data_IF_063017903478
#
_entry.id   IF_063017903478
#
_cell.length_a   1.000
_cell.length_b   1.000
_cell.length_c   1.000
_cell.angle_alpha   90.00
_cell.angle_beta   90.00
_cell.angle_gamma   90.00
#
_symmetry.space_group_name_H-M   'P 1'
#
loop_
_entity.id
_entity.type
_entity.pdbx_description
1 polymer ?
#
# COMPACT_ATOMS: atom_id res chain seq x y z
N UNK A 1 -24.06 -37.50 -23.55
CA UNK A 1 -23.72 -36.36 -23.09
C UNK A 1 -22.52 -35.84 -22.34
N UNK A 2 -21.37 -36.40 -22.25
CA UNK A 2 -20.37 -36.39 -20.99
C UNK A 2 -19.52 -35.14 -21.05
N UNK A 3 -19.54 -34.55 -20.12
CA UNK A 3 -18.36 -33.07 -20.54
C UNK A 3 -17.46 -33.72 -19.55
N UNK A 4 -16.29 -34.04 -19.85
CA UNK A 4 -15.05 -34.38 -19.81
C UNK A 4 -14.14 -32.84 -19.29
N UNK A 5 -15.16 -32.30 -18.65
CA UNK A 5 -13.85 -30.79 -17.94
C UNK A 5 -12.55 -31.64 -17.37
N UNK A 6 -11.37 -31.26 -18.22
CA UNK A 6 -9.78 -31.09 -18.03
C UNK A 6 -10.03 -29.81 -17.20
N UNK A 7 -9.57 -30.08 -15.83
CA UNK A 7 -9.23 -28.98 -14.60
C UNK A 7 -7.57 -28.84 -15.54
N UNK A 8 -7.50 -27.76 -16.26
CA UNK A 8 -5.95 -27.57 -16.65
C UNK A 8 -5.71 -26.83 -15.03
N UNK A 9 -4.53 -27.77 -14.13
CA UNK A 9 -4.46 -26.94 -12.86
C UNK A 9 -3.89 -25.76 -13.27
N UNK A 10 -3.88 -24.40 -13.11
CA UNK A 10 -3.09 -23.67 -13.49
C UNK A 10 -1.45 -23.39 -12.68
N UNK A 11 -1.35 -24.37 -11.80
CA UNK A 11 0.10 -25.13 -10.58
C UNK A 11 0.49 -25.79 -11.28
N UNK A 12 1.51 -25.85 -12.76
CA UNK A 12 2.42 -26.76 -12.75
C UNK A 12 3.76 -26.27 -12.57
N UNK A 13 4.00 -27.49 -11.31
CA UNK A 13 5.53 -27.04 -10.44
C UNK A 13 6.51 -26.80 -11.54
N UNK A 14 6.33 -27.86 -12.65
CA UNK A 14 7.54 -28.40 -13.79
C UNK A 14 8.57 -26.68 -14.55
N UNK A 15 7.75 -25.26 -14.30
CA UNK A 15 7.70 -24.34 -14.81
C UNK A 15 8.40 -23.79 -13.67
N UNK A 16 10.01 -24.10 -13.44
CA UNK A 16 10.90 -23.07 -12.45
C UNK A 16 10.70 -21.64 -12.71
N UNK A 17 9.81 -21.04 -12.17
CA UNK A 17 9.65 -19.34 -11.35
C UNK A 17 11.14 -19.46 -11.23
N UNK A 18 11.32 -18.65 -12.50
CA UNK A 18 12.99 -18.11 -12.67
C UNK A 18 13.14 -16.53 -12.24
N UNK A 19 12.75 -16.88 -11.30
CA UNK A 19 13.67 -15.90 -9.66
C UNK A 19 14.86 -15.96 -10.08
N UNK A 20 15.54 -15.13 -9.99
CA UNK A 20 17.10 -15.11 -10.24
C UNK A 20 18.39 -15.92 -9.32
N UNK A 21 17.32 -16.97 -8.54
CA UNK A 21 18.91 -17.87 -8.27
C UNK A 21 19.60 -18.34 -8.80
N UNK A 22 19.63 -18.44 -10.05
CA UNK A 22 20.75 -19.16 -10.97
C UNK A 22 22.21 -17.82 -11.63
N UNK A 23 21.79 -16.73 -11.26
CA UNK A 23 22.66 -15.42 -11.23
C UNK A 23 23.88 -15.25 -10.27
N UNK A 24 24.85 -15.31 -9.98
CA UNK A 24 25.79 -15.65 -9.07
C UNK A 24 25.21 -13.92 -9.01
N UNK A 25 25.69 -13.59 -7.73
CA UNK A 25 25.42 -11.95 -6.84
C UNK A 25 26.11 -11.07 -7.76
N UNK A 26 25.88 -9.58 -8.21
CA UNK A 26 26.49 -9.01 -8.40
C UNK A 26 27.40 -8.09 -7.71
N UNK A 27 28.80 -7.64 -7.54
CA UNK A 27 29.52 -7.42 -7.14
C UNK A 27 29.03 -5.88 -5.65
N UNK A 28 27.69 -5.36 -6.20
CA UNK A 28 26.93 -4.06 -5.48
C UNK A 28 26.20 -5.54 -4.54
N UNK A 29 26.01 -6.62 -4.86
CA UNK A 29 24.97 -7.65 -3.84
C UNK A 29 26.04 -8.09 -2.89
N UNK A 30 27.25 -8.80 -3.72
CA UNK A 30 28.11 -9.36 -2.70
C UNK A 30 28.76 -8.52 -1.15
N UNK A 31 28.91 -7.35 -2.01
CA UNK A 31 29.46 -5.96 -0.87
C UNK A 31 28.90 -5.94 0.16
N UNK A 32 27.10 -5.28 -0.14
CA UNK A 32 26.11 -5.14 0.35
C UNK A 32 26.00 -5.97 1.24
N UNK A 33 26.15 -5.96 2.73
CA UNK A 33 25.22 -6.54 4.10
C UNK A 33 23.88 -7.04 3.53
N UNK A 34 23.24 -5.73 3.76
CA UNK A 34 21.40 -6.29 3.43
C UNK A 34 20.90 -7.06 2.35
N UNK A 35 21.65 -6.94 1.44
CA UNK A 35 21.83 -8.01 0.65
C UNK A 35 22.10 -9.58 0.79
N UNK A 36 22.85 -9.35 1.39
CA UNK A 36 23.85 -11.22 1.92
C UNK A 36 22.24 -11.40 3.12
N UNK A 37 21.84 -10.57 4.02
CA UNK A 37 20.96 -11.20 4.75
C UNK A 37 19.47 -11.42 4.31
N UNK A 38 19.03 -10.46 3.33
CA UNK A 38 18.00 -11.13 2.72
C UNK A 38 18.02 -12.35 2.00
N UNK A 39 19.15 -12.35 1.37
CA UNK A 39 19.17 -13.86 0.80
C UNK A 39 19.73 -14.84 1.77
N UNK A 40 20.11 -14.99 2.82
CA UNK A 40 20.12 -15.95 3.76
C UNK A 40 19.25 -15.89 5.18
N UNK A 41 18.44 -15.04 4.55
CA UNK A 41 16.80 -15.20 4.87
C UNK A 41 15.72 -15.79 4.38
N UNK A 42 15.56 -15.83 2.69
CA UNK A 42 14.98 -16.34 1.76
C UNK A 42 15.05 -17.79 1.75
N UNK A 43 16.61 -18.41 1.74
CA UNK A 43 16.84 -19.94 1.60
C UNK A 43 16.23 -20.62 3.19
N UNK A 44 15.12 -19.71 4.24
CA UNK A 44 14.99 -20.95 5.27
C UNK A 44 13.57 -19.85 5.36
N UNK A 45 12.94 -19.03 5.12
CA UNK A 45 11.76 -18.40 5.38
C UNK A 45 12.11 -18.02 6.32
N UNK A 46 12.88 -17.07 6.79
CA UNK A 46 13.60 -16.67 7.95
C UNK A 46 13.03 -15.34 8.24
N UNK A 47 12.41 -14.74 9.55
CA UNK A 47 11.98 -13.19 9.26
C UNK A 47 12.92 -12.22 9.21
N UNK A 48 12.93 -11.90 8.13
CA UNK A 48 13.90 -10.45 7.60
C UNK A 48 13.57 -9.42 8.39
N UNK A 49 14.69 -8.64 8.93
CA UNK A 49 14.69 -7.60 10.00
C UNK A 49 13.58 -6.65 9.77
N UNK A 50 12.54 -5.96 8.15
CA UNK A 50 11.95 -5.41 8.18
C UNK A 50 10.65 -5.94 8.30
N UNK A 51 10.33 -7.61 8.43
CA UNK A 51 8.84 -7.94 8.31
C UNK A 51 8.95 -9.18 9.52
N UNK A 52 9.74 -8.70 10.60
CA UNK A 52 9.68 -9.51 11.99
C UNK A 52 8.70 -8.76 12.52
N UNK A 53 7.57 -9.71 12.83
CA UNK A 53 6.59 -8.97 14.10
C UNK A 53 6.38 -8.62 14.92
N UNK A 54 7.66 -9.14 15.93
CA UNK A 54 7.89 -8.92 16.56
C UNK A 54 8.74 -7.46 16.83
N UNK A 55 9.28 -6.89 16.25
CA UNK A 55 9.81 -5.53 16.16
C UNK A 55 8.88 -4.92 16.31
N UNK A 56 9.07 -3.40 16.65
CA UNK A 56 7.67 -1.84 16.41
C UNK A 56 7.91 -1.79 15.46
N UNK A 57 8.92 -1.75 14.38
CA UNK A 57 9.26 -1.31 13.30
C UNK A 57 9.71 -2.23 12.46
N UNK A 58 8.27 -2.16 11.10
CA UNK A 58 7.83 -3.30 10.39
C UNK A 58 7.81 -2.73 9.06
N UNK A 59 8.15 -3.42 7.86
CA UNK A 59 7.37 -2.92 6.38
C UNK A 59 7.80 -1.42 6.00
N UNK A 60 6.80 -0.36 5.88
CA UNK A 60 7.04 0.75 5.20
C UNK A 60 7.81 1.80 6.44
N UNK A 61 7.77 1.84 7.82
CA UNK A 61 8.69 2.27 9.02
C UNK A 61 10.02 1.46 9.01
N UNK A 62 10.23 0.43 8.75
CA UNK A 62 11.37 0.26 9.08
C UNK A 62 12.56 0.42 7.96
N UNK A 63 11.67 0.26 6.56
CA UNK A 63 12.15 0.74 5.21
C UNK A 63 13.12 2.38 5.13
N UNK A 64 11.64 3.16 5.63
CA UNK A 64 11.85 4.54 6.07
C UNK A 64 12.89 4.74 6.88
N UNK A 65 12.85 4.37 8.13
CA UNK A 65 14.10 4.57 9.39
C UNK A 65 15.16 4.19 8.46
N UNK A 66 15.27 3.25 7.85
CA UNK A 66 16.96 3.00 7.40
C UNK A 66 17.18 3.74 6.48
N UNK A 67 16.32 4.29 5.31
CA UNK A 67 16.70 5.44 4.33
C UNK A 67 16.61 7.04 5.48
N UNK A 68 16.54 7.39 6.22
CA UNK A 68 16.58 8.48 7.49
C UNK A 68 18.09 7.91 7.70
N UNK A 69 18.34 6.68 8.48
CA UNK A 69 19.97 6.67 8.56
C UNK A 69 21.00 6.79 7.42
N UNK A 70 20.20 6.79 6.30
CA UNK A 70 21.36 6.75 4.98
C UNK A 70 21.76 8.38 4.41
N UNK A 71 20.71 9.29 5.15
CA UNK A 71 20.81 10.50 4.46
C UNK A 71 19.28 11.20 3.86
N UNK A 72 18.71 10.32 4.06
CA UNK A 72 17.06 10.85 3.30
C UNK A 72 16.88 11.84 3.98
N UNK A 73 16.80 12.30 5.14
CA UNK A 73 16.23 13.67 5.82
C UNK A 73 17.36 14.33 5.32
N UNK A 74 18.27 14.54 5.08
CA UNK A 74 19.42 15.56 5.05
C UNK A 74 19.25 15.91 3.83
N UNK A 75 19.04 15.28 3.14
CA UNK A 75 19.04 15.70 1.28
C UNK A 75 18.04 15.14 0.24
N UNK A 76 16.15 15.28 1.10
CA UNK A 76 15.49 14.08 0.28
C UNK A 76 14.98 14.00 -1.15
N UNK A 77 15.63 15.75 -1.41
CA UNK A 77 15.47 15.87 -3.29
C UNK A 77 16.45 14.98 -4.02
N UNK A 78 17.64 14.52 -3.44
CA UNK A 78 18.32 13.55 -3.89
C UNK A 78 17.51 11.98 -3.94
N UNK A 79 16.71 11.69 -3.42
CA UNK A 79 16.15 10.11 -3.27
C UNK A 79 14.56 10.15 -3.63
N UNK A 80 14.67 8.69 -3.95
CA UNK A 80 13.32 8.87 -4.55
C UNK A 80 12.46 7.61 -3.36
N UNK A 81 10.78 8.06 -3.09
CA UNK A 81 10.40 7.65 -2.39
C UNK A 81 9.28 6.45 -3.44
N UNK A 82 9.84 5.47 -3.48
CA UNK A 82 9.11 4.48 -3.89
C UNK A 82 8.46 3.34 -2.44
N UNK A 83 8.50 3.47 -1.38
CA UNK A 83 8.12 2.59 -0.16
C UNK A 83 6.71 3.13 0.44
N UNK A 84 6.09 4.61 0.56
CA UNK A 84 5.45 5.28 1.23
C UNK A 84 4.29 5.07 -0.05
N UNK A 85 3.23 4.86 0.12
CA UNK A 85 2.00 4.86 -0.45
C UNK A 85 1.15 6.24 -0.35
N UNK A 86 2.13 7.35 0.43
CA UNK A 86 1.23 8.80 0.73
C UNK A 86 1.67 9.53 -0.89
N UNK A 87 0.15 10.07 -1.26
CA UNK A 87 0.36 10.95 -2.29
C UNK A 87 1.36 12.26 -2.26
N UNK A 88 2.21 13.14 -3.38
CA UNK A 88 2.35 14.47 -3.25
C UNK A 88 1.77 15.02 -2.81
N UNK A 89 2.21 15.94 -2.02
CA UNK A 89 1.33 17.56 -1.16
C UNK A 89 1.33 18.83 -1.92
N UNK A 90 2.18 18.71 -3.23
CA UNK A 90 1.97 19.83 -3.49
C UNK A 90 0.42 20.09 -4.00
N UNK A 91 0.11 21.70 -4.30
CA UNK A 91 -0.84 21.76 -4.99
C UNK A 91 -0.35 22.27 -6.60
N UNK A 92 0.55 22.02 -7.31
CA UNK A 92 0.40 22.28 -8.44
C UNK A 92 1.01 20.87 -9.25
N UNK A 93 -0.07 19.94 -8.57
CA UNK A 93 -0.09 18.85 -9.26
C UNK A 93 -1.23 19.13 -10.57
N UNK A 94 -0.62 18.89 -12.30
CA UNK A 94 -1.73 18.67 -13.03
C UNK A 94 -2.74 17.89 -12.81
N UNK A 95 -4.11 18.17 -12.98
CA UNK A 95 -5.37 17.52 -12.24
C UNK A 95 -5.64 17.80 -10.78
N UNK A 96 -4.86 18.23 -10.08
CA UNK A 96 -5.05 18.12 -8.76
C UNK A 96 -5.85 19.40 -8.55
N UNK A 97 -7.08 19.27 -7.82
CA UNK A 97 -7.78 20.85 -7.41
C UNK A 97 -7.02 21.09 -5.72
N UNK A 98 -6.84 22.18 -5.92
CA UNK A 98 -6.55 23.18 -4.34
C UNK A 98 -6.58 22.63 -3.60
N UNK A 99 -5.95 21.84 -2.06
CA UNK A 99 -6.17 21.46 -1.25
C UNK A 99 -7.08 22.61 -0.60
N UNK A 100 -7.86 22.45 0.76
CA UNK A 100 -8.30 23.32 1.39
C UNK A 100 -7.44 23.37 2.08
N UNK A 101 -6.73 24.84 2.90
CA UNK A 101 -6.13 25.26 4.17
C UNK A 101 -6.50 25.37 5.31
N UNK A 102 -7.91 25.13 5.76
CA UNK A 102 -8.18 25.38 6.60
C UNK A 102 -10.04 24.43 6.55
N UNK A 103 -9.91 23.82 7.41
CA UNK A 103 -11.16 23.22 8.36
C UNK A 103 -11.83 23.29 9.17
N UNK A 104 -13.05 24.40 9.30
CA UNK A 104 -13.61 25.03 10.37
C UNK A 104 -14.19 23.53 11.10
N UNK A 105 -13.93 23.49 12.64
CA UNK A 105 -14.26 22.29 13.38
C UNK A 105 -15.10 22.97 14.48
N UNK A 106 -16.45 22.73 14.36
CA UNK A 106 -17.37 23.29 15.48
C UNK A 106 -16.95 22.70 16.92
N UNK A 107 -17.91 22.89 17.67
CA UNK A 107 -17.81 22.61 18.71
C UNK A 107 -18.01 21.25 18.52
N UNK A 108 -19.28 21.14 18.52
CA UNK A 108 -20.04 19.51 18.09
C UNK A 108 -19.33 18.37 17.77
N UNK A 109 -18.48 18.78 16.61
CA UNK A 109 -17.51 17.85 16.61
C UNK A 109 -16.29 17.32 17.02
N UNK A 110 -16.92 17.97 18.33
CA UNK A 110 -15.46 17.19 19.30
C UNK A 110 -15.89 16.31 20.49
N UNK A 111 -17.45 16.00 20.25
CA UNK A 111 -18.35 15.16 20.80
C UNK A 111 -18.10 13.37 19.99
N UNK A 112 -18.72 12.78 20.93
CA UNK A 112 -18.60 11.59 20.37
C UNK A 112 -19.59 11.16 19.33
N UNK A 113 -19.03 10.35 17.94
CA UNK A 113 -19.82 10.26 16.65
C UNK A 113 -21.20 9.10 17.38
N UNK A 114 -21.87 8.68 16.60
CA UNK A 114 -22.60 7.52 16.45
C UNK A 114 -21.58 6.24 16.34
N UNK A 115 -21.56 5.18 16.62
CA UNK A 115 -21.22 4.28 16.11
C UNK A 115 -20.98 3.44 14.89
N UNK A 116 -22.52 3.93 14.14
CA UNK A 116 -22.42 4.03 12.50
C UNK A 116 -22.25 4.84 11.50
N UNK A 117 -21.50 5.69 12.71
CA UNK A 117 -21.22 7.14 11.89
C UNK A 117 -22.47 8.27 11.79
N UNK A 118 -22.20 9.65 11.71
CA UNK A 118 -22.95 10.58 11.56
C UNK A 118 -23.91 10.31 10.06
N UNK A 119 -24.96 10.31 10.25
CA UNK A 119 -26.07 9.92 8.61
C UNK A 119 -25.84 11.21 7.64
N UNK A 120 -24.98 12.40 8.10
CA UNK A 120 -24.75 13.30 6.80
C UNK A 120 -23.37 12.82 5.60
N UNK A 121 -22.31 12.16 6.53
CA UNK A 121 -21.30 11.36 6.20
C UNK A 121 -21.65 10.10 5.55
N UNK A 122 -22.63 9.51 5.90
CA UNK A 122 -22.91 8.42 5.30
C UNK A 122 -23.74 8.76 3.96
N UNK A 123 -24.82 9.17 4.08
CA UNK A 123 -25.17 10.11 3.40
C UNK A 123 -24.42 10.38 2.31
N UNK A 124 -23.31 11.37 2.00
CA UNK A 124 -22.03 11.60 1.34
C UNK A 124 -21.61 10.84 0.64
N UNK A 125 -21.26 9.45 1.36
CA UNK A 125 -20.42 8.29 1.06
C UNK A 125 -21.63 7.55 0.02
N UNK A 126 -22.86 7.34 -0.14
CA UNK A 126 -23.56 6.64 -0.59
C UNK A 126 -23.64 7.50 -2.15
N UNK A 127 -23.76 9.01 -1.92
CA UNK A 127 -23.51 9.82 -3.09
C UNK A 127 -22.47 9.79 -3.74
N UNK A 128 -21.11 9.94 -3.58
CA UNK A 128 -20.46 9.76 -4.04
C UNK A 128 -19.85 8.11 -5.12
N UNK A 129 -20.54 6.83 -4.14
CA UNK A 129 -20.39 6.03 -4.63
C UNK A 129 -21.39 5.66 -6.08
N UNK A 130 -23.03 6.43 -6.23
CA UNK A 130 -24.04 6.66 -6.67
C UNK A 130 -23.05 7.52 -8.24
N UNK A 131 -22.94 8.40 -7.78
CA UNK A 131 -21.88 9.37 -8.49
C UNK A 131 -21.14 8.87 -9.88
N UNK A 132 -20.16 7.78 -8.71
CA UNK A 132 -18.94 7.42 -9.80
C UNK A 132 -19.28 6.07 -10.42
N UNK A 133 -20.08 5.19 -9.93
CA UNK A 133 -20.02 3.64 -9.91
C UNK A 133 -21.80 3.18 -10.83
N UNK A 134 -22.89 4.23 -10.46
CA UNK A 134 -24.04 3.57 -10.35
C UNK A 134 -25.02 4.88 -11.54
N UNK A 135 -24.47 5.58 -12.19
CA UNK A 135 -25.09 5.87 -13.31
C UNK A 135 -25.74 5.65 -14.27
N UNK A 136 -27.36 5.42 -14.48
CA UNK A 136 -27.83 4.39 -15.01
C UNK A 136 -27.95 3.22 -14.43
N UNK A 137 -27.47 3.16 -13.07
CA UNK A 137 -28.01 1.63 -12.67
C UNK A 137 -29.21 1.78 -11.82
N UNK A 138 -30.06 0.93 -12.02
CA UNK A 138 -31.51 0.83 -11.27
C UNK A 138 -30.81 0.48 -9.60
N UNK A 139 -31.82 1.59 -8.62
CA UNK A 139 -31.44 1.57 -7.35
C UNK A 139 -30.46 2.29 -7.13
N UNK A 140 -30.67 3.48 -6.40
CA UNK A 140 -29.45 4.32 -5.12
C UNK A 140 -29.43 4.22 -4.29
N UNK A 141 -27.46 3.79 -3.99
CA UNK A 141 -27.78 3.79 -2.22
C UNK A 141 -28.01 5.20 -1.95
N UNK A 142 -27.89 4.83 -0.54
CA UNK A 142 -28.90 5.48 0.63
C UNK A 142 -27.66 5.28 1.82
N UNK A 143 -27.83 6.33 2.85
CA UNK A 143 -27.68 6.04 4.25
C UNK A 143 -27.90 4.85 4.51
N UNK A 144 -29.23 4.18 4.23
CA UNK A 144 -29.60 3.28 4.86
C UNK A 144 -29.03 1.80 4.57
N UNK A 145 -28.59 2.03 3.32
CA UNK A 145 -27.78 0.48 2.41
C UNK A 145 -26.52 -0.08 3.63
#
# INVERSE_FOLDING_TARGET
MSFSGRRLSILNPSQSRRFSASKELSQNEKSSETHRQFRDAHEGHRPHAGLDATRASTGVVWTTERACEHGYLEDPAAWANLGQGAPEADDDIEGSFPRPTSIPISSAAREYGPTAGIKPLRAAVARLYNEHYRQGKEGYYTWEN
#
